data_IF_093255857784
#
_entry.id   IF_093255857784
#
_cell.length_a   1.000
_cell.length_b   1.000
_cell.length_c   1.000
_cell.angle_alpha   90.00
_cell.angle_beta   90.00
_cell.angle_gamma   90.00
#
_symmetry.space_group_name_H-M   'P 1'
#
loop_
_entity.id
_entity.type
_entity.pdbx_description
1 polymer ?
#
# COMPACT_ATOMS: atom_id res chain seq x y z
N UNK A 1 4.20 12.41 31.37
CA UNK A 1 3.87 11.24 30.85
C UNK A 1 3.41 10.85 32.24
N UNK A 2 1.73 10.71 32.63
CA UNK A 2 1.39 10.44 33.50
C UNK A 2 -0.28 9.52 33.20
N UNK A 3 -0.57 9.41 32.45
CA UNK A 3 -1.42 8.31 32.08
C UNK A 3 -0.85 7.00 31.00
N UNK A 4 -0.94 5.82 31.51
CA UNK A 4 0.06 4.28 30.93
C UNK A 4 -1.67 4.26 30.18
N UNK A 5 -1.48 4.57 28.99
CA UNK A 5 -2.23 3.79 28.06
C UNK A 5 -1.76 2.17 28.26
N UNK A 6 -2.86 1.51 28.17
CA UNK A 6 -2.82 0.03 28.74
C UNK A 6 -2.82 -1.03 27.63
N UNK A 7 -1.61 -0.92 26.55
CA UNK A 7 -1.13 -1.44 25.47
C UNK A 7 0.21 -2.24 25.81
N UNK A 8 0.53 -3.25 25.94
CA UNK A 8 1.50 -4.24 26.10
C UNK A 8 2.33 -4.62 25.16
N UNK A 9 2.28 -4.32 23.61
CA UNK A 9 2.54 -3.80 22.39
C UNK A 9 2.23 -2.95 21.22
N UNK A 10 3.15 -1.89 20.13
CA UNK A 10 2.17 -1.09 19.63
C UNK A 10 3.00 -1.40 18.36
N UNK A 11 2.23 -1.30 17.35
CA UNK A 11 3.02 -1.73 15.44
C UNK A 11 2.47 -0.88 15.04
N UNK A 12 3.83 0.15 14.61
CA UNK A 12 3.56 1.04 13.69
C UNK A 12 3.72 0.97 12.29
N UNK A 13 2.39 1.34 11.90
CA UNK A 13 2.54 1.59 10.28
C UNK A 13 2.91 2.46 9.27
N UNK A 14 3.91 2.37 8.94
CA UNK A 14 4.64 3.57 7.98
C UNK A 14 3.99 3.20 6.53
N UNK A 15 4.23 4.03 5.57
CA UNK A 15 3.50 3.82 4.27
C UNK A 15 4.90 3.27 4.06
N UNK A 16 6.10 3.87 3.73
CA UNK A 16 7.31 3.39 3.10
C UNK A 16 7.84 3.99 1.87
N UNK A 17 8.77 4.18 1.49
CA UNK A 17 9.29 5.13 0.27
C UNK A 17 10.28 3.93 -0.31
N UNK A 18 11.05 4.76 -1.63
CA UNK A 18 11.92 4.06 -2.27
C UNK A 18 13.25 4.99 -1.84
N UNK A 19 13.11 6.00 -1.14
CA UNK A 19 14.29 6.85 -1.43
C UNK A 19 15.23 6.01 0.13
N UNK A 20 16.48 5.85 0.22
CA UNK A 20 17.15 5.11 1.40
C UNK A 20 16.75 6.00 2.19
N UNK A 21 17.30 7.81 2.50
CA UNK A 21 17.08 8.77 4.02
C UNK A 21 15.70 8.61 4.29
N UNK A 22 15.01 8.18 3.63
CA UNK A 22 12.96 8.48 4.07
C UNK A 22 13.12 7.33 4.81
N UNK A 23 13.73 6.01 4.34
CA UNK A 23 13.50 4.63 5.16
C UNK A 23 14.52 5.14 6.76
N UNK A 24 15.19 5.55 6.38
CA UNK A 24 16.12 5.87 7.53
C UNK A 24 15.69 6.83 8.64
N UNK A 25 14.93 7.58 8.35
CA UNK A 25 13.99 8.58 9.42
C UNK A 25 12.47 7.92 10.02
N UNK A 26 12.05 7.04 9.29
CA UNK A 26 10.99 6.34 9.74
C UNK A 26 12.08 5.17 10.81
N UNK A 27 12.81 4.90 10.31
CA UNK A 27 13.46 3.83 11.27
C UNK A 27 14.19 4.06 12.76
N UNK A 28 14.71 5.26 12.53
CA UNK A 28 15.13 6.06 13.50
C UNK A 28 13.70 6.76 14.31
N UNK A 29 12.70 7.01 13.79
CA UNK A 29 11.12 7.50 14.46
C UNK A 29 11.02 5.73 15.88
N UNK A 30 11.10 5.52 14.77
CA UNK A 30 11.09 3.36 15.17
C UNK A 30 11.71 3.25 16.58
N UNK A 31 13.12 3.38 16.45
CA UNK A 31 13.69 3.49 17.56
C UNK A 31 13.68 4.79 18.47
N UNK A 32 13.40 5.61 18.10
CA UNK A 32 12.92 6.90 19.04
C UNK A 32 11.93 6.46 19.75
N UNK A 33 10.20 6.07 19.11
CA UNK A 33 9.34 5.23 19.91
C UNK A 33 9.90 4.07 20.66
N UNK A 34 11.17 2.96 20.38
CA UNK A 34 11.31 2.24 21.29
C UNK A 34 11.88 2.61 22.88
N UNK A 35 12.39 3.67 22.60
CA UNK A 35 13.35 3.72 23.90
C UNK A 35 12.09 5.09 24.66
N UNK A 36 11.71 5.55 24.65
CA UNK A 36 10.71 6.54 25.02
C UNK A 36 9.22 6.10 25.48
N UNK A 37 8.69 5.12 24.70
CA UNK A 37 7.44 4.56 24.93
C UNK A 37 7.50 3.49 26.08
N UNK A 38 6.41 2.98 27.09
CA UNK A 38 7.00 2.23 27.79
C UNK A 38 6.23 0.50 27.37
N UNK A 39 6.31 0.46 26.39
CA UNK A 39 5.52 -0.78 25.55
C UNK A 39 6.73 -1.41 24.34
N UNK A 40 7.00 -2.27 24.06
CA UNK A 40 7.48 -2.74 23.03
C UNK A 40 6.51 -1.78 21.88
N UNK A 41 7.33 -1.97 20.78
CA UNK A 41 7.39 -1.38 19.68
C UNK A 41 7.78 -2.21 18.39
N UNK A 42 6.91 -2.40 17.43
CA UNK A 42 6.91 -3.33 15.94
C UNK A 42 6.62 -2.22 14.91
N UNK A 43 7.34 -2.84 13.96
CA UNK A 43 7.16 -1.62 12.83
C UNK A 43 6.48 -2.35 11.78
N UNK A 44 6.20 -1.75 10.63
CA UNK A 44 6.04 -2.26 9.39
C UNK A 44 5.53 -1.65 8.25
N UNK A 45 5.88 -1.50 7.16
CA UNK A 45 5.53 -0.85 6.00
C UNK A 45 4.31 -1.59 5.09
N UNK A 46 3.80 -0.61 4.82
CA UNK A 46 2.48 -0.74 3.46
C UNK A 46 3.44 -1.20 2.25
N UNK A 47 4.49 -0.29 2.09
CA UNK A 47 5.23 -0.75 0.31
C UNK A 47 6.96 -0.55 0.71
N UNK A 48 7.31 -1.15 -0.42
CA UNK A 48 8.70 -0.34 -0.57
C UNK A 48 10.15 -0.67 0.03
N UNK A 49 9.64 -0.98 1.71
CA UNK A 49 10.82 -1.69 2.63
C UNK A 49 9.89 -2.90 3.34
N UNK A 50 11.30 -3.09 4.07
CA UNK A 50 10.70 -4.28 5.09
C UNK A 50 11.32 -3.92 6.27
N UNK A 51 10.79 -4.11 7.61
CA UNK A 51 9.40 -5.37 7.19
C UNK A 51 8.12 -4.87 6.54
N UNK A 52 7.31 -6.03 5.97
CA UNK A 52 6.22 -5.83 5.69
C UNK A 52 5.33 -5.41 6.72
N UNK A 53 3.75 -5.40 6.16
CA UNK A 53 2.54 -5.21 7.33
C UNK A 53 2.38 -6.39 7.63
N UNK A 54 2.88 -7.49 6.96
CA UNK A 54 2.56 -8.97 7.21
C UNK A 54 3.00 -9.27 8.20
N UNK A 55 4.85 -9.16 8.10
CA UNK A 55 5.82 -9.44 8.75
C UNK A 55 5.77 -9.25 10.51
N UNK A 56 5.13 -7.46 10.47
CA UNK A 56 4.84 -6.73 12.02
C UNK A 56 3.57 -7.58 11.80
N UNK A 57 3.02 -8.07 11.89
CA UNK A 57 1.27 -8.68 12.08
C UNK A 57 1.79 -9.59 12.79
N UNK A 58 2.78 -10.46 12.04
CA UNK A 58 3.04 -12.00 12.57
C UNK A 58 4.20 -12.12 14.01
N UNK A 59 4.79 -10.82 13.71
CA UNK A 59 5.79 -10.79 14.77
C UNK A 59 4.82 -10.43 16.17
N UNK A 60 3.80 -9.53 15.83
CA UNK A 60 2.73 -9.02 16.88
C UNK A 60 2.04 -10.04 17.23
N UNK A 61 1.65 -11.02 16.58
CA UNK A 61 0.68 -12.39 17.45
C UNK A 61 1.53 -13.35 17.91
N UNK A 62 2.75 -13.21 17.37
CA UNK A 62 4.03 -14.35 18.67
C UNK A 62 4.61 -13.63 19.29
N UNK A 63 4.27 -12.79 20.11
CA UNK A 63 4.81 -11.81 21.01
C UNK A 63 4.19 -12.36 22.33
N UNK A 64 3.18 -13.19 22.16
CA UNK A 64 2.40 -13.14 23.16
C UNK A 64 1.56 -11.44 24.31
N UNK A 65 1.93 -11.13 23.30
CA UNK A 65 1.30 -9.45 23.98
C UNK A 65 -0.49 -9.42 23.78
N UNK A 66 -1.06 -9.22 25.35
CA UNK A 66 -2.36 -9.31 25.33
C UNK A 66 -3.55 -8.04 25.26
N UNK A 67 -2.80 -6.71 25.35
CA UNK A 67 -3.17 -5.65 24.35
C UNK A 67 -2.08 -4.94 23.23
N UNK A 68 -2.63 -4.79 22.23
CA UNK A 68 -2.31 -4.51 20.79
C UNK A 68 -2.66 -3.28 20.25
N UNK A 69 -1.86 -2.39 20.30
CA UNK A 69 -2.32 -1.36 19.58
C UNK A 69 -1.49 -1.16 18.04
N UNK A 70 -2.00 -1.31 17.27
CA UNK A 70 -2.11 -0.96 15.74
C UNK A 70 -2.10 0.77 15.51
N UNK A 71 -0.93 1.17 15.25
CA UNK A 71 -1.21 2.50 15.56
C UNK A 71 -0.42 3.37 14.10
N UNK A 72 -1.25 3.84 13.37
CA UNK A 72 -1.39 4.18 11.78
C UNK A 72 0.59 5.91 11.89
N UNK A 73 1.21 5.96 11.32
CA UNK A 73 2.06 6.71 11.24
C UNK A 73 1.38 7.43 10.11
N UNK A 74 0.60 8.17 9.85
CA UNK A 74 0.05 8.73 8.76
C UNK A 74 -0.70 9.99 9.66
N UNK A 75 -0.35 11.41 8.61
CA UNK A 75 -0.94 12.13 8.79
C UNK A 75 -3.03 12.55 8.29
N UNK A 76 -2.85 12.29 7.28
CA UNK A 76 -4.60 12.07 6.88
C UNK A 76 -4.77 10.80 6.54
N UNK A 77 -6.20 10.37 6.99
CA UNK A 77 -6.56 9.00 6.14
C UNK A 77 -7.31 8.74 5.19
N UNK A 78 -6.51 8.23 3.89
CA UNK A 78 -6.57 7.97 2.41
C UNK A 78 -6.55 6.79 1.90
N UNK A 79 -7.47 6.85 0.87
CA UNK A 79 -7.61 5.48 -0.05
C UNK A 79 -7.26 4.40 0.98
N UNK A 80 -5.96 3.64 0.60
CA UNK A 80 -5.58 2.39 1.02
C UNK A 80 -5.22 2.21 2.85
N UNK A 81 -4.95 3.58 2.87
CA UNK A 81 -4.51 3.83 4.09
C UNK A 81 -5.11 3.79 5.33
N UNK A 82 -7.07 3.87 4.85
CA UNK A 82 -7.54 3.26 5.39
C UNK A 82 -8.04 1.57 6.07
N UNK A 83 -7.19 1.39 5.11
CA UNK A 83 -7.34 -0.56 5.11
C UNK A 83 -6.02 -1.14 5.78
N UNK A 84 -4.98 -0.79 5.59
CA UNK A 84 -4.31 -1.12 6.01
C UNK A 84 -3.80 -1.34 7.37
N UNK A 85 -3.97 -0.56 7.91
CA UNK A 85 -3.63 -0.65 9.01
C UNK A 85 -4.93 -1.46 9.75
N UNK A 86 -5.90 -1.50 8.89
CA UNK A 86 -7.21 -2.23 9.38
C UNK A 86 -6.86 -3.60 9.03
N UNK A 87 -6.46 -4.04 7.92
CA UNK A 87 -5.68 -5.45 7.79
C UNK A 87 -4.75 -6.15 8.69
N UNK A 88 -3.94 -5.33 9.30
CA UNK A 88 -2.56 -5.90 10.02
C UNK A 88 -3.43 -5.86 11.63
N UNK A 89 -4.77 -4.98 11.84
CA UNK A 89 -5.38 -5.27 13.08
C UNK A 89 -6.40 -6.55 12.42
N UNK A 90 -6.82 -6.36 12.01
CA UNK A 90 -7.57 -8.01 11.65
C UNK A 90 -6.49 -9.02 11.54
N UNK A 91 -5.34 -8.93 10.57
CA UNK A 91 -4.56 -10.44 10.70
C UNK A 91 -4.44 -10.62 12.10
N UNK A 92 -3.67 -9.63 12.79
CA UNK A 92 -3.54 -10.01 14.58
C UNK A 92 -4.50 -10.36 15.43
N UNK A 93 -5.53 -9.91 15.11
CA UNK A 93 -6.79 -11.05 15.43
C UNK A 93 -7.14 -12.56 15.08
N UNK A 94 -7.23 -12.85 13.90
CA UNK A 94 -7.06 -14.12 13.31
C UNK A 94 -5.88 -15.28 13.98
N UNK A 95 -4.66 -14.27 14.17
CA UNK A 95 -3.35 -15.11 14.77
C UNK A 95 -3.40 -15.36 15.86
N UNK A 96 -4.20 -14.36 16.84
CA UNK A 96 -4.15 -14.20 18.81
C UNK A 96 -5.34 -13.87 18.75
N UNK A 97 -6.03 -14.65 18.81
CA UNK A 97 -7.66 -14.27 19.40
C UNK A 97 -7.87 -14.27 20.72
N UNK A 98 -7.33 -14.45 21.71
CA UNK A 98 -7.10 -13.73 22.92
C UNK A 98 -6.35 -12.81 23.18
N UNK A 99 -5.95 -11.88 21.76
CA UNK A 99 -5.19 -10.53 22.26
C UNK A 99 -6.70 -9.49 21.92
N UNK A 100 -6.35 -7.93 23.13
CA UNK A 100 -7.25 -7.30 22.76
C UNK A 100 -6.29 -6.29 22.00
N UNK A 101 -6.70 -6.14 19.96
CA UNK A 101 -6.38 -5.34 19.17
C UNK A 101 -6.83 -4.08 19.25
N UNK A 102 -6.26 -3.36 19.12
CA UNK A 102 -7.01 -1.56 19.18
C UNK A 102 -6.29 -1.03 17.93
N UNK A 103 -7.16 0.02 17.39
CA UNK A 103 -6.89 0.95 15.93
C UNK A 103 -6.44 1.78 16.89
N UNK A 104 -5.68 2.70 16.90
CA UNK A 104 -5.51 3.94 16.88
C UNK A 104 -5.85 5.21 15.99
N UNK A 105 -6.43 6.21 15.83
CA UNK A 105 -6.61 7.04 14.76
C UNK A 105 -5.53 7.36 13.80
N UNK A 106 -5.42 7.59 13.12
CA UNK A 106 -4.49 8.97 12.12
C UNK A 106 -4.07 10.21 12.75
N UNK A 107 -3.19 10.70 12.98
CA UNK A 107 -2.42 11.58 13.53
C UNK A 107 -3.26 12.94 13.17
N UNK A 108 -3.76 12.89 11.97
CA UNK A 108 -4.76 14.11 11.36
C UNK A 108 -4.22 15.77 12.13
N UNK A 109 -4.56 16.59 12.58
CA UNK A 109 -4.65 18.12 13.07
C UNK A 109 -3.75 18.02 14.09
N UNK A 110 -3.81 17.02 14.61
CA UNK A 110 -3.25 16.86 16.36
C UNK A 110 -2.32 17.88 16.69
N UNK A 111 -2.84 18.47 18.33
CA UNK A 111 -1.89 19.84 18.63
C UNK A 111 -0.38 19.62 18.52
N UNK A 112 -0.09 18.40 19.05
CA UNK A 112 1.60 18.47 18.75
C UNK A 112 2.10 18.48 17.33
N UNK A 113 1.37 17.76 16.40
CA UNK A 113 1.89 18.46 14.82
C UNK A 113 1.69 20.37 14.83
N UNK A 114 0.10 20.15 14.61
CA UNK A 114 0.48 22.25 14.58
C UNK A 114 1.14 22.65 14.59
N UNK A 115 1.72 22.16 16.83
CA UNK A 115 2.62 22.92 17.35
C UNK A 115 4.12 22.97 16.93
N UNK A 116 4.59 21.73 16.90
CA UNK A 116 5.61 21.43 15.86
C UNK A 116 5.66 22.07 14.21
N UNK A 117 4.78 22.02 13.28
CA UNK A 117 4.55 23.21 12.40
C UNK A 117 4.60 24.55 13.05
N UNK A 118 4.31 25.04 13.91
CA UNK A 118 4.69 26.55 13.88
C UNK A 118 5.83 26.85 14.65
N UNK A 119 6.41 25.64 14.89
CA UNK A 119 7.96 25.96 15.50
C UNK A 119 8.83 26.15 14.31
N UNK A 120 8.33 25.04 13.16
CA UNK A 120 9.49 24.71 12.12
C UNK A 120 9.57 26.03 11.36
N UNK A 121 8.39 26.50 10.93
CA UNK A 121 7.94 27.72 10.65
C UNK A 121 8.54 28.91 10.92
N UNK A 122 8.07 28.89 12.34
CA UNK A 122 9.09 30.59 12.78
C UNK A 122 10.80 30.40 12.94
N UNK A 123 11.36 28.93 12.57
CA UNK A 123 12.54 29.13 12.66
C UNK A 123 13.08 29.57 11.29
N UNK A 124 12.55 29.37 10.35
CA UNK A 124 12.53 30.18 8.74
C UNK A 124 11.95 31.55 8.81
N UNK A 125 10.66 31.85 9.31
CA UNK A 125 9.96 32.85 8.89
C UNK A 125 9.93 33.20 10.88
N UNK A 126 11.06 34.04 10.89
CA UNK A 126 10.85 34.83 12.59
C UNK A 126 9.48 35.89 12.64
N UNK A 127 9.45 36.45 11.59
CA UNK A 127 7.71 37.20 11.54
C UNK A 127 7.16 36.91 10.74
N UNK A 128 5.49 36.87 10.82
CA UNK A 128 4.72 36.73 10.00
C UNK A 128 4.49 36.68 8.89
N UNK A 129 4.58 35.75 7.66
CA UNK A 129 4.73 36.21 6.06
C UNK A 129 3.67 36.80 5.95
N UNK A 130 3.44 37.26 4.51
CA UNK A 130 2.32 37.66 4.21
C UNK A 130 1.34 36.41 3.59
N UNK A 131 1.87 35.32 3.56
CA UNK A 131 1.02 34.05 3.31
C UNK A 131 1.44 33.09 3.15
N UNK A 132 0.24 32.09 3.88
CA UNK A 132 1.23 30.42 3.82
C UNK A 132 0.85 29.74 3.22
N UNK A 133 1.31 28.64 2.54
CA UNK A 133 0.85 28.16 2.04
C UNK A 133 1.15 26.43 2.61
N UNK A 134 0.08 25.85 2.83
CA UNK A 134 -0.03 24.22 3.25
C UNK A 134 -0.03 23.39 2.35
N UNK A 135 1.06 22.41 2.49
CA UNK A 135 1.16 21.66 1.12
C UNK A 135 0.78 19.95 2.09
N UNK A 136 0.27 19.35 1.00
CA UNK A 136 -0.06 17.90 1.92
C UNK A 136 0.01 16.99 0.32
N UNK A 137 -0.22 15.46 0.29
CA UNK A 137 -0.22 15.01 -0.74
C UNK A 137 -1.47 14.82 -1.71
N UNK A 138 -2.31 15.46 -0.97
CA UNK A 138 -3.60 15.17 -2.22
C UNK A 138 -4.17 13.37 -2.22
N UNK A 139 -5.51 13.45 -2.20
CA UNK A 139 -6.47 12.40 -2.32
C UNK A 139 -7.58 12.01 -3.08
N UNK A 140 -7.57 11.28 -3.29
CA UNK A 140 -9.39 10.90 -4.44
C UNK A 140 -10.09 10.53 -3.49
N UNK A 141 -10.07 10.61 -2.10
CA UNK A 141 -11.23 10.86 -0.79
C UNK A 141 -11.49 12.24 -0.49
N UNK A 142 -12.49 13.03 -0.94
CA UNK A 142 -12.72 14.35 -0.60
C UNK A 142 -12.59 14.30 0.98
N UNK A 143 -12.76 13.68 1.82
CA UNK A 143 -12.71 13.99 3.80
C UNK A 143 -11.19 14.12 3.89
N UNK A 144 -9.60 13.51 3.36
CA UNK A 144 -8.71 14.07 3.36
C UNK A 144 -8.30 15.52 2.94
N UNK A 145 -8.88 15.35 1.70
CA UNK A 145 -8.62 16.73 1.13
C UNK A 145 -9.28 18.33 1.94
N UNK A 146 -10.44 17.81 2.49
CA UNK A 146 -10.90 18.55 3.62
C UNK A 146 -10.30 19.00 4.77
N UNK A 147 -9.53 17.56 5.24
CA UNK A 147 -8.49 17.77 6.19
C UNK A 147 -7.88 18.75 6.11
N UNK A 148 -7.58 18.50 5.22
CA UNK A 148 -5.99 19.27 4.81
C UNK A 148 -6.48 20.71 4.69
N UNK A 149 -7.23 21.39 4.24
CA UNK A 149 -8.01 22.10 4.37
C UNK A 149 -8.32 23.48 5.72
N UNK A 150 -8.60 22.51 6.56
CA UNK A 150 -8.87 22.58 8.15
C UNK A 150 -7.43 22.84 8.50
N UNK A 151 -6.61 22.11 8.18
CA UNK A 151 -5.20 22.34 9.26
C UNK A 151 -4.54 23.49 8.73
N UNK A 152 -5.12 23.50 7.02
CA UNK A 152 -4.12 25.12 6.73
C UNK A 152 -4.82 26.42 7.16
N UNK A 153 -6.42 26.65 7.67
CA UNK A 153 -6.32 27.53 8.22
C UNK A 153 -5.95 27.54 9.74
N UNK A 154 -5.91 26.34 10.19
CA UNK A 154 -5.79 26.33 11.61
C UNK A 154 -4.15 26.50 12.00
N UNK A 155 -3.46 26.12 11.07
CA UNK A 155 -1.84 26.59 10.76
C UNK A 155 -1.69 28.17 10.54
N UNK A 156 -2.42 28.54 10.19
CA UNK A 156 -2.90 30.42 9.25
C UNK A 156 -2.86 31.00 10.94
N UNK A 157 -4.23 30.56 11.49
CA UNK A 157 -4.69 31.17 12.93
C UNK A 157 -3.47 31.35 13.79
N UNK A 158 -2.44 30.03 13.99
CA UNK A 158 -1.53 29.88 15.15
C UNK A 158 -0.27 30.74 14.67
N UNK A 159 -0.07 30.93 13.34
CA UNK A 159 1.17 31.68 12.78
C UNK A 159 0.60 33.20 12.67
N UNK A 160 -1.02 33.73 12.98
CA UNK A 160 -1.35 35.07 12.98
C UNK A 160 -1.39 35.66 11.43
N UNK A 161 -1.59 34.38 10.45
CA UNK A 161 -1.65 35.16 8.83
C UNK A 161 -2.70 34.80 8.25
N UNK A 162 -3.32 36.00 8.00
CA UNK A 162 -4.87 35.53 7.34
C UNK A 162 -4.95 35.12 6.00
N UNK A 163 -3.96 35.60 5.27
CA UNK A 163 -4.09 34.67 3.90
C UNK A 163 -3.18 33.08 3.66
N UNK A 164 -4.02 32.29 3.29
CA UNK A 164 -3.33 31.05 3.68
C UNK A 164 -4.23 30.28 2.49
N UNK A 165 -3.74 29.37 1.81
CA UNK A 165 -3.94 28.34 0.75
C UNK A 165 -3.65 26.96 1.10
N UNK A 166 -4.28 26.12 0.78
CA UNK A 166 -3.65 24.61 0.46
C UNK A 166 -3.54 24.02 -0.96
N UNK A 167 -2.63 23.62 -0.81
CA UNK A 167 -1.90 23.12 -2.51
C UNK A 167 -1.92 21.21 -2.48
N UNK A 168 -2.11 20.73 -3.40
CA UNK A 168 -1.62 19.44 -3.23
C UNK A 168 -0.75 18.80 -4.69
N UNK A 169 0.10 17.74 -4.22
CA UNK A 169 1.18 17.45 -4.88
C UNK A 169 0.78 16.16 -5.83
N UNK A 170 -0.65 15.53 -5.82
CA UNK A 170 -0.98 15.31 -6.40
C UNK A 170 -2.51 14.55 -6.51
N UNK A 171 -3.02 14.33 -6.91
CA UNK A 171 -4.56 13.65 -6.91
C UNK A 171 -5.44 14.43 -6.20
N UNK A 172 -5.32 15.93 -6.07
CA UNK A 172 -6.50 17.00 -5.91
C UNK A 172 -5.61 18.03 -6.41
N UNK A 173 -6.46 19.10 -6.05
CA UNK A 173 -6.28 20.73 -7.02
C UNK A 173 -6.41 20.89 -5.86
N UNK A 174 -6.04 22.55 -5.71
CA UNK A 174 -4.53 23.28 -6.85
C UNK A 174 -3.56 22.74 -6.28
N UNK A 175 -2.75 22.27 -7.83
CA UNK A 175 -1.36 22.07 -7.55
C UNK A 175 -0.64 22.86 -6.71
N UNK A 176 0.78 22.70 -6.50
CA UNK A 176 1.36 23.46 -5.94
C UNK A 176 1.76 24.91 -6.39
N UNK A 177 2.32 24.38 -7.91
CA UNK A 177 2.26 25.41 -8.35
C UNK A 177 1.01 26.21 -8.23
N UNK A 178 0.09 26.24 -8.51
CA UNK A 178 -1.27 26.74 -8.72
C UNK A 178 -1.81 27.54 -7.27
N UNK A 179 -0.82 26.94 -6.10
CA UNK A 179 -1.27 27.34 -4.82
C UNK A 179 -0.31 28.55 -4.74
N UNK A 180 1.06 29.06 -4.88
CA UNK A 180 1.76 29.68 -4.84
C UNK A 180 1.19 30.90 -5.88
N UNK A 181 0.58 30.54 -7.51
CA UNK A 181 0.45 31.41 -8.32
C UNK A 181 -1.19 32.33 -7.63
N UNK A 182 -1.80 31.31 -7.27
CA UNK A 182 -3.22 32.09 -6.14
C UNK A 182 -2.96 32.90 -5.21
N UNK A 183 -1.95 32.80 -4.18
CA UNK A 183 -1.55 33.63 -3.50
C UNK A 183 -0.80 35.28 -3.93
N UNK A 184 -0.16 34.86 -5.22
CA UNK A 184 0.73 36.14 -5.55
C UNK A 184 -0.02 36.78 -6.58
N UNK A 185 -1.51 36.46 -7.40
CA UNK A 185 -2.50 37.06 -7.47
C UNK A 185 -3.43 37.65 -6.78
N UNK A 186 -3.48 37.55 -5.53
CA UNK A 186 -4.07 37.87 -4.43
C UNK A 186 -3.53 38.80 -3.82
N UNK A 187 -2.05 39.13 -4.11
CA UNK A 187 -1.34 39.91 -3.67
C UNK A 187 -0.01 39.68 -3.17
N UNK A 188 0.30 38.68 -2.41
CA UNK A 188 1.43 38.18 -1.83
C UNK A 188 2.77 37.95 -2.50
N UNK A 189 3.51 38.71 -1.84
CA UNK A 189 5.11 39.23 -2.29
C UNK A 189 6.14 38.25 -1.61
N UNK A 190 5.93 37.55 -0.51
CA UNK A 190 6.56 36.69 0.51
C UNK A 190 5.64 35.36 0.80
N UNK A 191 5.97 34.34 0.39
CA UNK A 191 5.07 33.66 1.12
C UNK A 191 5.90 32.59 1.72
N UNK A 192 5.41 31.74 2.96
CA UNK A 192 6.03 30.37 3.77
C UNK A 192 5.23 29.23 3.07
N UNK A 193 6.26 28.29 2.80
CA UNK A 193 5.24 27.06 2.41
C UNK A 193 5.42 26.11 3.97
N UNK A 194 4.72 25.45 4.07
CA UNK A 194 4.42 24.71 5.43
C UNK A 194 4.06 23.44 4.98
N UNK A 195 4.96 22.15 4.55
CA UNK A 195 4.85 20.69 4.49
C UNK A 195 4.13 20.20 5.55
N UNK A 196 2.89 19.63 5.34
CA UNK A 196 2.08 18.64 6.27
C UNK A 196 2.49 17.41 5.71
N UNK A 197 4.03 17.06 6.20
CA UNK A 197 4.41 15.92 5.91
C UNK A 197 5.63 15.32 7.22
N UNK A 198 5.50 13.77 6.91
CA UNK A 198 6.42 13.26 7.85
C UNK A 198 7.75 12.99 7.99
N UNK A 199 8.13 12.39 6.66
CA UNK A 199 9.27 11.87 6.56
C UNK A 199 9.68 12.39 5.12
N UNK A 200 11.12 12.19 4.50
CA UNK A 200 11.49 12.84 3.39
C UNK A 200 10.71 11.34 2.28
N UNK A 201 10.88 12.39 1.29
CA UNK A 201 9.95 11.14 -0.05
C UNK A 201 10.44 11.83 -0.92
N UNK A 202 10.31 11.04 -2.27
CA UNK A 202 10.05 11.87 -3.92
C UNK A 202 8.97 13.17 -3.90
N UNK A 203 7.73 12.56 -3.18
CA UNK A 203 6.49 14.16 -3.56
C UNK A 203 6.55 14.79 -2.66
N UNK A 204 7.84 15.06 -1.61
CA UNK A 204 7.70 16.42 -0.70
C UNK A 204 9.02 17.01 -1.77
N UNK A 205 10.12 16.32 -2.12
CA UNK A 205 11.50 16.86 -2.90
C UNK A 205 10.57 17.87 -4.54
N UNK A 206 9.53 17.16 -5.26
CA UNK A 206 8.54 17.78 -6.13
C UNK A 206 8.06 18.91 -5.67
N UNK A 207 7.33 18.74 -4.27
CA UNK A 207 6.16 19.76 -4.31
C UNK A 207 7.35 21.06 -4.09
N UNK A 208 8.72 20.81 -3.00
CA UNK A 208 9.34 22.20 -3.04
C UNK A 208 10.03 22.47 -4.39
N UNK A 209 10.45 21.48 -5.10
CA UNK A 209 10.78 22.07 -6.96
C UNK A 209 9.73 22.86 -7.02
N UNK A 210 8.79 22.76 -7.44
CA UNK A 210 7.72 22.92 -8.33
C UNK A 210 6.96 24.45 -7.59
N UNK A 211 7.22 24.12 -6.15
CA UNK A 211 7.23 25.50 -5.39
C UNK A 211 8.08 26.74 -5.65
N UNK A 212 8.93 26.47 -5.64
CA UNK A 212 10.20 27.13 -6.29
C UNK A 212 10.42 27.78 -7.62
N UNK A 213 10.28 26.88 -8.31
CA UNK A 213 10.17 27.16 -10.14
C UNK A 213 8.82 28.05 -10.53
N UNK A 214 7.88 28.03 -9.57
CA UNK A 214 6.58 28.84 -9.49
C UNK A 214 6.82 30.16 -9.12
N UNK A 215 8.03 30.34 -7.76
CA UNK A 215 7.78 31.35 -6.95
C UNK A 215 8.86 32.61 -7.71
N UNK A 216 9.71 31.87 -8.51
CA UNK A 216 10.87 32.03 -8.77
C UNK A 216 10.45 33.16 -10.02
N UNK A 217 9.41 32.35 -10.81
CA UNK A 217 9.11 32.55 -12.00
C UNK A 217 7.81 34.24 -11.83
N UNK A 218 7.85 34.26 -10.65
CA UNK A 218 6.41 34.91 -10.02
C UNK A 218 7.47 36.37 -9.56
N UNK A 219 8.48 36.28 -9.33
CA UNK A 219 9.40 37.44 -8.81
C UNK A 219 8.99 36.89 -7.10
N UNK A 220 8.74 36.06 -6.75
CA UNK A 220 8.05 35.92 -5.24
C UNK A 220 8.97 35.21 -4.44
N UNK A 221 9.17 36.05 -2.99
CA UNK A 221 10.17 35.33 -2.12
C UNK A 221 9.28 34.08 -1.33
N UNK A 222 10.04 32.99 -1.25
CA UNK A 222 9.24 31.69 -0.77
C UNK A 222 10.34 31.10 0.47
N UNK A 223 9.95 30.93 1.33
CA UNK A 223 9.98 30.38 2.24
C UNK A 223 9.51 28.68 2.33
N UNK A 224 10.84 27.63 2.60
CA UNK A 224 10.40 26.45 3.24
C UNK A 224 10.60 26.19 4.72
N UNK A 225 9.32 25.64 5.78
CA UNK A 225 9.43 25.54 6.62
C UNK A 225 9.81 24.00 6.28
N UNK A 226 10.96 23.39 7.77
CA UNK A 226 10.94 21.74 7.69
C UNK A 226 10.06 21.20 7.60
N UNK A 227 9.96 19.63 7.33
CA UNK A 227 9.75 18.76 7.61
C UNK A 227 9.30 18.14 9.37
N UNK A 228 8.02 17.45 9.63
CA UNK A 228 8.14 16.94 10.98
C UNK A 228 9.44 16.28 11.35
N UNK A 229 9.75 15.28 10.70
CA UNK A 229 11.08 14.33 10.84
C UNK A 229 10.62 13.08 11.92
N UNK A 230 11.78 12.63 12.45
CA UNK A 230 11.94 11.71 13.77
C UNK A 230 11.71 12.65 14.89
N UNK A 231 10.85 13.87 15.09
CA UNK A 231 10.42 14.48 16.00
C UNK A 231 9.82 13.93 17.19
N UNK A 232 10.17 14.13 18.77
CA UNK A 232 9.47 13.60 19.79
C UNK A 232 7.72 14.10 19.81
N UNK A 233 7.89 15.55 19.09
CA UNK A 233 6.41 15.78 18.68
C UNK A 233 5.35 14.46 18.40
N UNK A 234 5.69 14.53 16.86
CA UNK A 234 5.54 12.89 15.99
C UNK A 234 5.12 12.01 17.31
N UNK A 235 5.96 11.55 17.94
CA UNK A 235 5.67 10.45 18.88
C UNK A 235 4.69 10.47 19.75
N UNK A 236 4.55 11.74 20.47
CA UNK A 236 3.84 12.46 21.54
C UNK A 236 2.23 12.52 20.86
N UNK A 237 2.44 12.68 19.85
CA UNK A 237 1.19 12.30 18.66
C UNK A 237 0.31 10.99 18.54
N UNK A 238 1.72 10.44 18.39
CA UNK A 238 1.22 8.94 17.86
C UNK A 238 0.53 8.29 19.43
N UNK A 239 1.32 8.91 20.52
CA UNK A 239 0.54 8.44 22.07
C UNK A 239 -0.30 8.89 22.45
N UNK A 240 -0.88 10.08 22.09
CA UNK A 240 -2.23 10.47 22.27
C UNK A 240 -3.50 9.60 21.32
N UNK A 241 -2.94 9.41 20.16
CA UNK A 241 -4.03 7.99 19.42
C UNK A 241 -4.13 6.92 20.30
N UNK A 242 -2.45 6.57 20.78
CA UNK A 242 -3.14 4.92 20.96
C UNK A 242 -3.82 5.13 22.58
N UNK A 243 -3.75 6.70 23.38
CA UNK A 243 -4.53 6.55 24.60
C UNK A 243 -5.99 6.44 24.04
N UNK A 244 -6.02 7.45 22.99
CA UNK A 244 -8.25 7.52 22.98
C UNK A 244 -8.35 6.13 22.49
N UNK A 245 -7.56 5.39 21.64
CA UNK A 245 -8.09 3.98 21.26
C UNK A 245 -8.41 3.44 22.56
N UNK A 246 -7.54 3.19 23.71
CA UNK A 246 -8.48 2.75 24.61
C UNK A 246 -8.98 2.96 25.41
N UNK A 247 -9.70 4.72 25.38
CA UNK A 247 -10.62 5.14 25.95
C UNK A 247 -12.37 4.87 25.78
N UNK A 248 -12.59 4.37 25.22
CA UNK A 248 -13.56 3.85 23.62
C UNK A 248 -13.97 5.21 22.79
N UNK A 249 -13.31 6.01 22.58
CA UNK A 249 -13.33 6.97 21.57
C UNK A 249 -13.58 6.05 20.28
N UNK A 250 -14.45 6.30 19.52
CA UNK A 250 -14.15 5.65 18.62
C UNK A 250 -13.02 6.43 17.51
N UNK A 251 -12.00 5.70 16.67
CA UNK A 251 -11.57 6.06 16.18
C UNK A 251 -12.18 6.97 14.26
N UNK A 252 -11.30 7.62 14.00
CA UNK A 252 -12.33 8.42 13.05
C UNK A 252 -12.64 7.47 11.89
N UNK A 253 -11.95 6.48 11.77
CA UNK A 253 -11.64 5.86 10.73
C UNK A 253 -12.97 4.51 11.16
N UNK A 254 -13.03 4.30 12.06
CA UNK A 254 -14.37 3.33 12.87
C UNK A 254 -15.41 3.86 12.68
N UNK A 255 -15.73 5.02 12.71
CA UNK A 255 -16.78 6.11 12.37
C UNK A 255 -16.83 6.45 10.72
N UNK A 256 -16.08 6.15 9.79
CA UNK A 256 -16.02 7.41 8.66
C UNK A 256 -17.50 7.00 8.09
N UNK A 257 -18.03 7.74 7.85
CA UNK A 257 -19.39 7.86 7.04
C UNK A 257 -18.89 7.41 5.59
N UNK A 258 -17.99 7.74 5.22
CA UNK A 258 -17.45 7.63 3.66
C UNK A 258 -16.67 6.21 3.12
N UNK A 259 -16.47 5.28 4.37
CA UNK A 259 -15.39 3.86 4.37
C UNK A 259 -16.56 2.89 4.62
N UNK A 260 -16.59 2.26 3.29
CA UNK A 260 -17.10 1.15 3.17
C UNK A 260 -17.31 0.23 4.20
N UNK A 261 -18.00 -0.52 4.62
CA UNK A 261 -17.73 -1.30 6.11
C UNK A 261 -16.85 -2.11 5.50
N UNK A 262 -15.49 -2.39 6.12
CA UNK A 262 -14.21 -3.27 5.81
C UNK A 262 -15.24 -5.00 6.52
N UNK A 263 -15.38 -5.52 5.50
CA UNK A 263 -15.46 -7.22 5.20
C UNK A 263 -14.30 -7.17 5.05
N UNK A 264 -13.82 -8.20 5.95
CA UNK A 264 -12.25 -8.56 5.75
C UNK A 264 -12.50 -10.11 4.80
N UNK A 265 -11.60 -9.88 3.70
CA UNK A 265 -12.23 -11.19 3.00
C UNK A 265 -12.30 -12.45 3.67
N UNK A 266 -12.83 -13.82 3.16
CA UNK A 266 -12.92 -14.62 4.01
C UNK A 266 -11.62 -15.12 4.20
N UNK A 267 -11.41 -15.76 5.42
CA UNK A 267 -9.89 -16.21 5.34
C UNK A 267 -9.80 -17.27 3.74
N UNK A 268 -8.65 -17.09 3.17
CA UNK A 268 -8.31 -17.82 1.55
C UNK A 268 -7.43 -18.37 2.93
N UNK A 269 -8.26 -19.62 2.67
CA UNK A 269 -7.82 -20.91 3.56
C UNK A 269 -8.34 -22.31 2.64
N UNK A 270 -9.27 -22.09 2.08
CA UNK A 270 -9.98 -23.26 1.04
C UNK A 270 -9.58 -23.12 -0.61
N UNK A 271 -8.65 -23.54 -1.00
CA UNK A 271 -8.27 -23.99 -2.24
C UNK A 271 -8.96 -24.47 -3.45
N UNK A 272 -10.03 -25.39 -2.49
CA UNK A 272 -11.23 -26.06 -2.89
C UNK A 272 -10.96 -26.96 -3.37
N UNK A 273 -11.62 -27.36 -5.07
CA UNK A 273 -11.35 -28.23 -5.45
C UNK A 273 -9.90 -28.31 -6.60
N UNK A 274 -8.69 -26.94 -6.59
CA UNK A 274 -7.53 -26.78 -7.24
C UNK A 274 -6.64 -27.67 -6.33
N UNK A 275 -6.22 -28.57 -7.68
CA UNK A 275 -4.99 -29.53 -7.26
C UNK A 275 -3.45 -28.95 -7.63
N UNK A 276 -3.81 -28.55 -8.73
CA UNK A 276 -2.49 -28.11 -9.48
C UNK A 276 -2.80 -27.08 -10.24
N UNK A 277 -1.18 -25.89 -10.46
CA UNK A 277 -1.57 -24.98 -10.87
C UNK A 277 -0.04 -25.12 -12.36
N UNK A 278 0.06 -24.84 -13.24
CA UNK A 278 0.96 -24.93 -14.44
C UNK A 278 0.64 -23.63 -15.00
N UNK A 279 1.98 -22.99 -15.29
CA UNK A 279 2.12 -21.78 -16.50
C UNK A 279 2.56 -22.44 -18.18
N UNK A 280 1.59 -22.13 -18.67
CA UNK A 280 2.06 -21.87 -20.02
C UNK A 280 2.84 -21.00 -20.57
N UNK A 281 3.67 -21.29 -21.72
CA UNK A 281 4.80 -20.47 -22.35
C UNK A 281 4.04 -20.60 -23.62
N UNK A 282 3.78 -19.29 -24.33
CA UNK A 282 3.51 -20.13 -25.77
C UNK A 282 5.11 -19.09 -26.65
N UNK A 283 5.08 -20.32 -27.59
CA UNK A 283 7.04 -20.27 -28.55
C UNK A 283 6.64 -20.62 -29.93
N UNK A 284 6.97 -20.06 -30.98
CA UNK A 284 7.44 -20.95 -32.10
C UNK A 284 7.95 -21.96 -31.97
N UNK A 285 9.09 -22.25 -30.91
CA UNK A 285 10.16 -22.84 -31.02
C UNK A 285 10.53 -23.51 -29.13
N UNK A 286 9.42 -24.63 -29.08
CA UNK A 286 9.88 -25.10 -27.58
C UNK A 286 10.79 -25.47 -27.40
N UNK A 287 11.87 -26.12 -28.58
CA UNK A 287 12.82 -26.60 -27.66
C UNK A 287 14.08 -25.78 -27.62
N UNK A 288 13.85 -24.38 -28.26
CA UNK A 288 14.93 -23.00 -27.54
C UNK A 288 14.63 -22.63 -26.67
N UNK A 289 13.12 -22.38 -26.70
CA UNK A 289 12.95 -22.17 -25.20
C UNK A 289 12.99 -22.85 -23.57
N UNK A 290 12.91 -24.27 -24.14
CA UNK A 290 13.28 -25.07 -23.27
C UNK A 290 14.62 -25.23 -22.50
N UNK A 291 15.51 -24.87 -23.64
CA UNK A 291 16.86 -24.45 -23.63
C UNK A 291 17.48 -23.67 -22.04
N UNK A 292 16.53 -22.76 -22.73
CA UNK A 292 16.70 -21.20 -21.95
C UNK A 292 15.93 -21.27 -20.67
N UNK A 293 14.45 -21.60 -20.31
CA UNK A 293 14.12 -21.74 -19.25
C UNK A 293 14.42 -22.68 -18.62
N UNK A 294 15.06 -24.15 -18.77
CA UNK A 294 15.24 -25.35 -17.59
C UNK A 294 16.53 -25.02 -17.30
N UNK A 295 16.95 -23.88 -17.92
CA UNK A 295 18.65 -23.78 -17.42
C UNK A 295 18.33 -22.68 -16.35
N UNK A 296 17.41 -21.74 -16.90
CA UNK A 296 16.82 -20.82 -15.83
C UNK A 296 16.62 -20.79 -14.42
N UNK A 297 15.51 -21.65 -14.44
CA UNK A 297 14.53 -22.19 -13.76
C UNK A 297 15.39 -23.55 -12.80
N UNK A 298 16.06 -23.92 -13.24
CA UNK A 298 16.78 -25.65 -12.59
C UNK A 298 16.03 -26.51 -12.87
N UNK A 299 15.17 -26.36 -13.83
CA UNK A 299 14.11 -27.75 -14.21
C UNK A 299 14.54 -28.70 -15.23
N UNK A 300 14.33 -30.03 -14.93
CA UNK A 300 14.43 -31.07 -15.83
C UNK A 300 13.20 -30.48 -17.11
N UNK A 301 13.64 -31.14 -18.21
CA UNK A 301 13.24 -31.41 -19.53
C UNK A 301 12.50 -32.68 -19.37
N UNK A 302 11.33 -32.66 -19.71
CA UNK A 302 10.33 -33.21 -19.90
C UNK A 302 10.36 -33.68 -21.64
N UNK A 303 9.44 -35.10 -22.11
CA UNK A 303 9.13 -35.60 -23.37
C UNK A 303 8.48 -34.45 -23.99
N UNK A 304 8.69 -34.53 -25.47
CA UNK A 304 7.58 -34.08 -26.28
C UNK A 304 6.74 -34.41 -26.44
N UNK A 305 5.17 -33.98 -26.28
CA UNK A 305 4.42 -35.04 -26.23
C UNK A 305 4.26 -35.15 -27.72
N UNK A 306 3.14 -36.39 -27.90
CA UNK A 306 2.51 -37.46 -29.32
C UNK A 306 2.88 -36.04 -30.31
N UNK A 307 1.96 -35.11 -30.00
CA UNK A 307 1.80 -34.28 -31.41
C UNK A 307 3.20 -32.92 -31.45
N UNK A 308 3.89 -33.06 -30.88
CA UNK A 308 5.05 -32.11 -30.72
C UNK A 308 4.61 -30.80 -30.46
N UNK A 309 3.65 -30.39 -29.70
CA UNK A 309 2.69 -29.19 -29.75
C UNK A 309 3.25 -28.96 -28.39
N UNK A 310 3.52 -29.59 -27.60
CA UNK A 310 3.42 -29.25 -25.96
C UNK A 310 4.97 -29.85 -24.89
N UNK A 311 5.80 -29.37 -24.47
CA UNK A 311 6.63 -29.50 -23.72
C UNK A 311 6.61 -28.95 -22.17
N UNK A 312 7.23 -29.92 -21.40
CA UNK A 312 6.77 -29.59 -20.10
C UNK A 312 8.13 -29.59 -19.24
N UNK A 313 8.50 -28.67 -18.61
CA UNK A 313 9.39 -28.45 -17.69
C UNK A 313 8.81 -28.30 -16.44
N UNK A 314 9.87 -29.42 -15.87
CA UNK A 314 9.31 -29.69 -14.58
C UNK A 314 10.35 -29.77 -12.82
N UNK A 315 10.11 -29.18 -11.98
CA UNK A 315 10.98 -28.96 -10.87
C UNK A 315 11.83 -30.24 -10.59
N UNK A 316 13.10 -30.16 -10.62
CA UNK A 316 13.44 -31.70 -9.79
C UNK A 316 12.85 -32.81 -8.54
N UNK A 317 12.49 -31.45 -7.62
CA UNK A 317 11.83 -31.89 -6.39
C UNK A 317 10.21 -31.64 -6.33
N UNK A 318 9.82 -31.29 -7.64
CA UNK A 318 7.97 -30.65 -7.28
C UNK A 318 7.87 -29.51 -6.72
N UNK A 319 8.86 -28.99 -6.23
CA UNK A 319 8.55 -27.69 -5.24
C UNK A 319 7.56 -26.36 -5.63
N UNK A 320 7.88 -26.52 -7.36
CA UNK A 320 7.74 -25.20 -8.14
C UNK A 320 6.49 -25.71 -8.95
N UNK A 321 5.50 -24.52 -8.99
CA UNK A 321 4.97 -25.29 -10.43
C UNK A 321 4.99 -25.77 -11.67
N UNK A 322 4.76 -26.62 -12.43
CA UNK A 322 5.35 -27.09 -13.30
C UNK A 322 5.28 -25.92 -14.78
N UNK A 323 6.22 -25.74 -15.77
CA UNK A 323 5.87 -24.87 -16.97
C UNK A 323 5.93 -25.51 -18.19
N UNK A 324 5.00 -24.99 -19.20
CA UNK A 324 4.92 -25.89 -20.31
C UNK A 324 4.66 -24.98 -21.36
N UNK A 325 5.61 -25.41 -22.59
CA UNK A 325 5.67 -24.72 -23.73
C UNK A 325 5.01 -24.99 -24.85
N UNK A 326 4.31 -24.19 -25.26
CA UNK A 326 3.15 -24.25 -26.27
C UNK A 326 3.81 -23.90 -27.35
N UNK A 327 3.60 -24.57 -28.67
CA UNK A 327 3.85 -24.66 -30.16
C UNK A 327 3.45 -23.87 -30.55
N UNK A 328 3.02 -22.56 -31.20
CA UNK A 328 2.07 -21.56 -32.27
C UNK A 328 2.72 -21.50 -33.18
N UNK A 329 2.36 -20.81 -34.28
CA UNK A 329 2.70 -20.91 -35.63
C UNK A 329 3.43 -19.38 -35.93
N UNK A 330 2.79 -18.55 -35.30
CA UNK A 330 3.28 -17.37 -35.19
C UNK A 330 2.88 -16.38 -34.00
N UNK A 331 4.21 -15.96 -33.34
CA UNK A 331 3.99 -14.65 -32.15
C UNK A 331 3.44 -13.85 -32.38
N UNK A 332 2.42 -13.21 -32.62
CA UNK A 332 2.07 -11.79 -31.94
C UNK A 332 2.56 -10.99 -30.64
N UNK A 333 3.44 -10.18 -30.55
CA UNK A 333 4.07 -9.48 -30.23
C UNK A 333 3.21 -8.99 -29.08
N UNK A 334 1.40 -8.84 -29.65
CA UNK A 334 1.11 -7.88 -28.79
C UNK A 334 0.25 -8.96 -27.83
N UNK A 335 -0.07 -10.01 -27.92
CA UNK A 335 -0.69 -11.18 -27.54
C UNK A 335 -0.22 -11.65 -26.38
N UNK A 336 -0.82 -11.95 -25.22
CA UNK A 336 -0.61 -12.13 -23.78
C UNK A 336 0.13 -14.19 -24.28
N UNK A 337 1.66 -13.80 -23.79
CA UNK A 337 2.20 -15.39 -24.27
C UNK A 337 2.45 -16.24 -23.18
N UNK A 338 1.77 -15.44 -21.44
CA UNK A 338 2.02 -16.54 -20.88
C UNK A 338 0.77 -16.67 -19.90
N UNK A 339 -0.18 -17.72 -19.50
CA UNK A 339 -1.22 -18.22 -19.19
C UNK A 339 -0.95 -19.29 -18.23
N UNK A 340 -2.25 -19.27 -17.08
CA UNK A 340 -2.08 -20.09 -16.11
C UNK A 340 -2.90 -21.50 -16.45
N UNK A 341 -3.18 -22.21 -16.13
CA UNK A 341 -3.67 -23.93 -16.40
C UNK A 341 -3.90 -24.60 -14.84
N UNK A 342 -5.10 -23.72 -14.62
CA UNK A 342 -5.80 -24.66 -13.29
C UNK A 342 -6.03 -26.04 -13.22
N UNK A 343 -5.56 -27.13 -12.77
CA UNK A 343 -6.38 -28.73 -12.58
C UNK A 343 -7.11 -28.52 -10.75
N UNK A 344 -7.94 -29.17 -11.62
CA UNK A 344 -8.93 -29.50 -10.40
C UNK A 344 -9.47 -31.06 -10.32
N UNK A 345 -9.68 -31.32 -9.33
CA UNK A 345 -10.70 -32.43 -9.51
C UNK A 345 -12.24 -32.74 -10.06
N UNK A 346 -12.74 -31.25 -10.08
CA UNK A 346 -14.01 -31.15 -11.79
C UNK A 346 -13.41 -29.82 -12.25
N UNK A 347 -13.76 -30.09 -13.54
CA UNK A 347 -13.34 -29.03 -14.26
C UNK A 347 -14.31 -28.24 -13.98
N UNK A 348 -15.74 -28.37 -13.82
CA UNK A 348 -16.43 -27.75 -14.16
C UNK A 348 -16.66 -27.06 -12.55
N UNK A 349 -16.50 -27.28 -11.43
CA UNK A 349 -16.47 -27.19 -10.23
C UNK A 349 -15.27 -25.72 -10.35
N UNK A 350 -14.88 -25.71 -10.76
CA UNK A 350 -13.57 -25.03 -11.09
C UNK A 350 -14.06 -23.68 -11.97
N UNK A 351 -14.60 -24.16 -13.47
CA UNK A 351 -15.28 -23.04 -14.05
C UNK A 351 -16.31 -22.60 -13.15
N UNK A 352 -17.58 -23.37 -13.06
CA UNK A 352 -17.97 -22.76 -11.74
C UNK A 352 -17.82 -21.36 -11.12
N UNK A 353 -16.73 -21.49 -10.00
CA UNK A 353 -16.22 -20.54 -9.19
C UNK A 353 -16.06 -19.93 -9.76
N UNK A 354 -14.97 -19.43 -10.93
CA UNK A 354 -14.68 -18.52 -11.76
C UNK A 354 -15.61 -18.33 -11.92
N UNK A 355 -16.76 -18.61 -12.38
CA UNK A 355 -17.69 -17.65 -13.27
C UNK A 355 -18.46 -17.12 -12.20
N UNK A 356 -18.57 -17.72 -11.00
CA UNK A 356 -19.61 -17.20 -9.91
C UNK A 356 -18.30 -15.63 -9.13
N UNK A 357 -17.01 -15.79 -9.88
CA UNK A 357 -16.02 -14.35 -8.98
C UNK A 357 -15.84 -13.17 -10.56
N UNK A 358 -17.17 -13.89 -11.46
CA UNK A 358 -16.76 -12.40 -12.30
C UNK A 358 -15.57 -13.00 -13.75
N UNK A 359 -15.21 -14.30 -13.74
CA UNK A 359 -15.28 -14.70 -15.01
C UNK A 359 -15.75 -14.75 -16.14
N UNK A 360 -15.39 -14.20 -17.58
CA UNK A 360 -16.16 -14.80 -18.61
C UNK A 360 -15.59 -15.61 -18.96
N UNK A 361 -16.42 -16.78 -19.57
CA UNK A 361 -15.97 -17.79 -20.64
C UNK A 361 -15.46 -17.18 -21.90
N UNK A 362 -14.54 -18.00 -22.48
CA UNK A 362 -13.77 -17.25 -24.07
C UNK A 362 -14.35 -18.23 -24.84
N UNK A 363 -13.81 -19.92 -24.12
CA UNK A 363 -14.43 -20.79 -25.15
C UNK A 363 -14.29 -22.17 -24.34
N UNK A 364 -15.13 -23.14 -24.22
CA UNK A 364 -15.00 -24.98 -23.37
C UNK A 364 -14.96 -25.77 -24.96
N UNK A 365 -13.54 -25.82 -24.48
CA UNK A 365 -12.93 -27.28 -25.52
C UNK A 365 -12.83 -28.69 -24.69
N UNK A 366 -14.40 -29.51 -24.97
CA UNK A 366 -14.36 -30.53 -24.11
C UNK A 366 -13.71 -32.13 -25.09
N UNK A 367 -13.09 -31.87 -26.22
CA UNK A 367 -12.65 -32.46 -27.38
C UNK A 367 -11.62 -32.29 -27.52
N UNK A 368 -10.66 -32.03 -27.00
CA UNK A 368 -9.34 -31.36 -27.32
C UNK A 368 -8.34 -32.90 -28.00
N UNK A 369 -7.17 -31.81 -28.24
CA UNK A 369 -5.66 -33.11 -28.41
C UNK A 369 -5.69 -34.05 -27.00
N UNK A 370 -4.95 -35.62 -27.89
CA UNK A 370 -5.09 -36.75 -26.74
C UNK A 370 -6.45 -36.59 -26.08
N UNK A 371 -7.48 -36.33 -26.01
CA UNK A 371 -8.63 -36.31 -25.45
C UNK A 371 -8.86 -35.63 -23.98
N UNK A 372 -7.77 -34.72 -24.10
CA UNK A 372 -7.97 -33.50 -23.08
C UNK A 372 -9.03 -32.32 -23.48
N UNK A 373 -9.61 -32.34 -22.23
CA UNK A 373 -10.80 -30.91 -22.16
C UNK A 373 -10.31 -29.92 -21.29
N UNK A 374 -10.54 -28.69 -21.69
CA UNK A 374 -10.61 -27.53 -21.05
C UNK A 374 -11.36 -26.32 -21.07
N UNK A 375 -11.64 -25.17 -20.23
CA UNK A 375 -12.28 -24.46 -20.83
C UNK A 375 -11.58 -23.24 -20.54
N UNK A 376 -11.74 -22.25 -21.44
CA UNK A 376 -10.35 -21.18 -21.48
C UNK A 376 -11.60 -20.07 -21.10
N UNK A 377 -11.13 -19.31 -19.81
CA UNK A 377 -11.40 -18.01 -19.04
C UNK A 377 -10.84 -17.03 -19.27
N UNK A 378 -12.01 -16.00 -19.10
CA UNK A 378 -11.06 -14.54 -18.44
C UNK A 378 -11.23 -13.76 -17.70
N UNK A 379 -10.15 -13.37 -16.58
CA UNK A 379 -10.84 -12.94 -15.54
C UNK A 379 -11.73 -11.09 -15.55
N UNK A 380 -12.46 -10.37 -14.77
CA UNK A 380 -12.60 -9.43 -14.64
C UNK A 380 -11.36 -7.98 -15.63
N UNK A 381 -10.20 -8.35 -15.64
CA UNK A 381 -9.51 -7.73 -16.31
C UNK A 381 -8.87 -7.58 -17.59
N UNK A 382 -9.13 -9.20 -18.41
CA UNK A 382 -9.49 -9.95 -19.66
C UNK A 382 -7.96 -10.91 -19.41
N UNK A 383 -7.30 -11.25 -18.29
CA UNK A 383 -6.70 -11.83 -18.29
C UNK A 383 -6.93 -13.15 -18.34
N UNK A 384 -6.68 -14.42 -19.93
CA UNK A 384 -7.00 -15.70 -19.97
C UNK A 384 -6.07 -17.00 -18.84
N UNK A 385 -7.16 -17.73 -19.03
CA UNK A 385 -6.55 -18.80 -18.07
C UNK A 385 -7.59 -20.03 -18.31
N UNK A 386 -6.76 -21.61 -18.63
CA UNK A 386 -7.58 -22.37 -18.50
C UNK A 386 -7.90 -22.82 -17.64
N UNK A 387 -8.99 -23.68 -17.28
CA UNK A 387 -9.44 -24.86 -16.11
C UNK A 387 -9.72 -26.08 -16.93
N UNK A 388 -8.82 -27.33 -15.84
CA UNK A 388 -8.94 -28.31 -16.50
C UNK A 388 -9.21 -29.40 -15.62
N UNK A 389 -9.96 -30.61 -15.75
CA UNK A 389 -9.66 -31.97 -14.56
C UNK A 389 -8.11 -32.51 -15.10
N UNK A 390 -7.89 -32.56 -13.28
CA UNK A 390 -6.77 -33.65 -13.20
C UNK A 390 -7.26 -35.45 -13.24
N UNK A 391 -6.21 -35.95 -14.17
CA UNK A 391 -6.27 -36.91 -14.55
C UNK A 391 -6.25 -38.13 -13.16
N UNK A 392 -7.07 -38.85 -12.29
CA UNK A 392 -6.83 -40.08 -11.95
C UNK A 392 -5.47 -40.36 -11.78
N UNK A 393 -4.56 -40.23 -10.16
CA UNK A 393 -3.57 -41.21 -10.46
C UNK A 393 -3.89 -41.97 -10.75
N UNK A 394 -2.73 -43.10 -11.45
CA UNK A 394 -2.96 -44.93 -11.99
C UNK A 394 -2.13 -44.99 -10.74
N UNK A 395 -3.31 -46.26 -10.11
CA UNK A 395 -3.19 -46.62 -9.19
C UNK A 395 -1.56 -47.84 -9.12
#
# INVERSE_FOLDING_TARGET
MTHRAPTDLVVLVGHGTRLEHGQAEFRAFVELAARRLPTRVEAGFIEFADPTLADAADAAARSGARRITVAPVVLVGAGHLKDDAASVAARIRALAPDADVRLAPQLGASNELLELAVRRARAVSPMPPEAVLVVGRGSTDPSANAELAAIARLVGERLGVDLVEEAFVSLAQPSVGEGVERLWRLGARSVLLVPWWLFAGVLLERAEQEATERASALGLDLQVAERFGPDPAVLDAVWYGIEDAWRQVRSSCDTCRWRPPFSPPPPIADHGDLRRIEIGIDTPDPGRAAAFWARLLGYRIGDLDSTGTYLDLVAPDGSLPPVFLQRIETADPRANRVHLDLYGASRETLRERALALGAEERSDRREGVDGGAWCVLADPDGVQFCVMQDEPEAD
#
